data_IF_670957555572
#
_entry.id   IF_670957555572
#
_cell.length_a   1.000
_cell.length_b   1.000
_cell.length_c   1.000
_cell.angle_alpha   90.00
_cell.angle_beta   90.00
_cell.angle_gamma   90.00
#
_symmetry.space_group_name_H-M   'P 1'
#
loop_
_entity.id
_entity.type
_entity.pdbx_description
1 polymer ?
#
# COMPACT_ATOMS: atom_id res chain seq x y z
N UNK A 1 20.30 0.29 -21.73
CA UNK A 1 20.20 0.17 -23.31
C UNK A 1 18.55 -0.52 -23.90
N UNK A 2 17.69 1.12 -24.47
CA UNK A 2 16.87 1.28 -24.59
C UNK A 2 16.20 0.39 -25.67
N UNK A 3 15.27 -0.35 -25.59
CA UNK A 3 14.36 -1.50 -26.19
C UNK A 3 14.18 -1.16 -28.12
N UNK A 4 14.39 -1.57 -28.86
CA UNK A 4 14.31 -1.97 -30.30
C UNK A 4 13.18 -1.44 -30.98
N UNK A 5 12.62 -0.09 -31.14
CA UNK A 5 11.69 0.02 -31.15
C UNK A 5 10.80 -0.41 -32.47
N UNK A 6 11.47 -1.72 -33.57
CA UNK A 6 10.98 -1.86 -34.57
C UNK A 6 10.03 -3.46 -33.44
N UNK A 7 10.03 -3.54 -32.75
CA UNK A 7 9.64 -4.72 -31.86
C UNK A 7 8.31 -4.06 -31.17
N UNK A 8 7.04 -4.74 -30.76
CA UNK A 8 6.30 -4.50 -29.97
C UNK A 8 6.92 -4.21 -28.65
N UNK A 9 6.37 -2.99 -27.45
CA UNK A 9 6.19 -3.69 -26.17
C UNK A 9 6.45 -4.53 -25.50
N UNK A 10 7.25 -4.83 -24.35
CA UNK A 10 6.90 -6.05 -23.54
C UNK A 10 5.37 -5.40 -22.64
N UNK A 11 4.61 -6.03 -22.78
CA UNK A 11 2.98 -5.85 -21.87
C UNK A 11 3.32 -5.75 -21.05
N UNK A 12 2.27 -4.81 -20.58
CA UNK A 12 2.37 -4.29 -18.86
C UNK A 12 1.74 -5.40 -18.06
N UNK A 13 2.20 -5.53 -16.69
CA UNK A 13 1.90 -6.59 -15.84
C UNK A 13 0.62 -6.98 -15.86
N UNK A 14 -0.31 -7.69 -15.91
CA UNK A 14 -1.65 -7.84 -15.62
C UNK A 14 -2.23 -8.30 -14.39
N UNK A 15 -3.08 -7.99 -13.79
CA UNK A 15 -3.31 -8.54 -12.22
C UNK A 15 -3.45 -10.30 -12.86
N UNK A 16 -3.01 -10.90 -11.87
CA UNK A 16 -2.92 -12.49 -11.24
C UNK A 16 -3.91 -12.34 -10.06
N UNK A 17 -5.14 -11.85 -9.99
CA UNK A 17 -5.50 -12.28 -8.24
C UNK A 17 -5.66 -14.05 -8.21
N UNK A 18 -5.51 -14.21 -7.18
CA UNK A 18 -5.55 -15.52 -6.79
C UNK A 18 -6.12 -15.42 -5.23
N UNK A 19 -7.37 -16.51 -5.63
CA UNK A 19 -7.58 -17.00 -3.99
C UNK A 19 -7.01 -18.44 -3.30
N UNK A 20 -6.42 -17.81 -2.28
CA UNK A 20 -5.82 -18.83 -1.49
C UNK A 20 -6.98 -19.75 -1.05
N UNK A 21 -7.68 -19.11 -0.37
CA UNK A 21 -9.00 -19.24 0.10
C UNK A 21 -9.80 -18.31 0.97
N UNK A 22 -11.53 -18.19 1.05
CA UNK A 22 -12.64 -17.79 1.50
C UNK A 22 -11.58 -16.49 2.69
N UNK A 23 -11.99 -15.50 1.84
CA UNK A 23 -11.03 -14.47 2.84
C UNK A 23 -9.70 -14.33 2.54
N UNK A 24 -8.99 -14.74 1.97
CA UNK A 24 -7.50 -14.60 1.72
C UNK A 24 -6.94 -14.58 0.01
N UNK A 25 -6.92 -13.66 0.03
CA UNK A 25 -6.48 -13.34 -1.61
C UNK A 25 -4.86 -12.85 -1.74
N UNK A 26 -4.32 -13.38 -2.91
CA UNK A 26 -2.82 -13.12 -3.21
C UNK A 26 -2.99 -12.46 -4.87
N UNK A 27 -2.24 -11.22 -4.65
CA UNK A 27 -1.92 -10.35 -6.17
C UNK A 27 -0.34 -9.70 -5.90
N UNK A 28 0.28 -10.66 -7.32
CA UNK A 28 1.46 -10.15 -7.67
C UNK A 28 1.77 -8.90 -7.97
N UNK A 29 3.06 -8.74 -7.96
CA UNK A 29 3.55 -7.26 -8.12
C UNK A 29 2.96 -6.89 -9.39
N UNK A 30 2.81 -5.31 -9.38
CA UNK A 30 2.02 -4.90 -10.98
C UNK A 30 3.11 -3.90 -11.47
N UNK A 31 4.54 -3.97 -10.69
CA UNK A 31 5.31 -3.35 -11.49
C UNK A 31 6.16 -3.59 -12.43
N UNK A 32 7.11 -3.44 -13.14
CA UNK A 32 7.84 -4.24 -14.13
C UNK A 32 9.05 -4.79 -13.57
N UNK A 33 9.19 -4.69 -12.68
CA UNK A 33 10.41 -5.55 -11.71
C UNK A 33 9.95 -6.93 -12.02
N UNK A 34 8.35 -7.26 -11.83
CA UNK A 34 7.77 -8.67 -11.67
C UNK A 34 7.86 -9.25 -10.30
N UNK A 35 8.55 -8.52 -9.35
CA UNK A 35 8.67 -9.16 -8.05
C UNK A 35 9.37 -8.52 -7.23
N UNK A 36 8.89 -8.70 -5.49
CA UNK A 36 9.22 -7.56 -4.93
C UNK A 36 8.41 -8.16 -3.47
N UNK A 37 9.17 -7.48 -2.31
CA UNK A 37 8.65 -7.99 -0.53
C UNK A 37 7.48 -8.12 -0.86
N UNK A 38 7.12 -9.21 0.54
CA UNK A 38 5.81 -9.54 1.25
C UNK A 38 4.89 -8.47 1.82
N UNK A 39 3.52 -8.03 1.42
CA UNK A 39 2.91 -7.48 2.01
C UNK A 39 1.13 -7.77 2.75
N UNK A 40 1.07 -7.69 3.43
CA UNK A 40 -0.25 -8.19 4.23
C UNK A 40 -0.82 -7.12 4.36
N UNK A 41 -2.60 -7.02 3.62
CA UNK A 41 -3.06 -6.09 3.93
C UNK A 41 -4.13 -6.74 4.47
N UNK A 42 -4.47 -6.12 5.72
CA UNK A 42 -6.11 -6.09 6.86
C UNK A 42 -6.70 -5.09 6.36
N UNK A 43 -7.69 -6.13 5.23
CA UNK A 43 -8.84 -4.56 4.75
C UNK A 43 -10.26 -5.25 5.03
N UNK A 44 -10.93 -4.62 4.89
CA UNK A 44 -12.80 -5.19 4.49
C UNK A 44 -12.88 -5.64 3.39
N UNK A 45 -14.08 -6.82 3.38
CA UNK A 45 -14.31 -7.35 2.27
C UNK A 45 -14.82 -6.03 1.06
N UNK A 46 -14.52 -6.49 -0.55
CA UNK A 46 -14.68 -6.14 -1.14
C UNK A 46 -15.48 -6.78 -2.18
N UNK A 47 -16.57 -6.14 -3.01
CA UNK A 47 -17.15 -7.22 -4.12
C UNK A 47 -16.45 -7.38 -5.22
N UNK A 48 -15.15 -6.44 -5.65
CA UNK A 48 -14.18 -6.16 -6.76
C UNK A 48 -12.94 -6.04 -6.15
N UNK A 49 -12.06 -6.57 -5.85
CA UNK A 49 -10.83 -6.67 -4.94
C UNK A 49 -9.67 -5.74 -6.06
N UNK A 50 -10.42 -5.91 -7.39
CA UNK A 50 -9.23 -5.29 -8.75
C UNK A 50 -10.14 -3.92 -9.16
N UNK A 51 -11.05 -3.49 -8.39
CA UNK A 51 -11.34 -2.29 -8.62
C UNK A 51 -10.66 -1.45 -8.95
N UNK A 52 -10.49 -0.28 -9.90
CA UNK A 52 -10.30 1.22 -10.64
C UNK A 52 -11.13 1.53 -10.77
N UNK A 53 -11.55 3.15 -10.47
CA UNK A 53 -12.99 3.70 -10.24
C UNK A 53 -11.96 5.43 -10.37
N UNK A 54 -12.68 6.31 -11.26
CA UNK A 54 -12.18 7.16 -11.91
C UNK A 54 -10.48 7.75 -11.43
N UNK A 55 -9.48 6.53 -11.72
CA UNK A 55 -8.69 6.36 -11.65
C UNK A 55 -7.97 6.18 -9.78
N UNK A 56 -8.95 5.66 -9.23
CA UNK A 56 -8.49 5.55 -7.89
C UNK A 56 -8.63 3.90 -7.46
N UNK A 57 -7.39 3.28 -7.99
CA UNK A 57 -7.50 1.46 -7.53
C UNK A 57 -7.73 1.37 -6.31
N UNK A 58 -7.96 0.11 -5.94
CA UNK A 58 -8.06 -0.67 -4.70
C UNK A 58 -7.08 -0.69 -3.74
N UNK A 59 -6.80 -0.78 -2.54
CA UNK A 59 -5.62 -0.78 -1.90
C UNK A 59 -4.78 -1.88 -2.41
N UNK A 60 -5.38 -3.21 -2.46
CA UNK A 60 -5.04 -4.32 -3.40
C UNK A 60 -3.94 -3.72 -4.23
N UNK A 61 -4.48 -3.32 -5.71
CA UNK A 61 -4.34 -3.03 -6.94
C UNK A 61 -2.91 -2.18 -6.72
N UNK A 62 -3.57 -0.91 -5.51
CA UNK A 62 -2.10 0.02 -5.66
C UNK A 62 -1.01 -0.31 -4.66
N UNK A 63 -1.18 -0.83 -3.92
CA UNK A 63 -0.20 -1.93 -3.44
C UNK A 63 0.89 -2.70 -4.06
N UNK A 64 0.43 -3.62 -5.11
CA UNK A 64 0.75 -3.97 -6.16
C UNK A 64 1.36 -3.27 -7.17
N UNK A 65 0.90 -2.16 -7.61
CA UNK A 65 1.54 -1.30 -8.48
C UNK A 65 2.85 -0.56 -7.92
N UNK A 66 2.83 -0.74 -6.23
CA UNK A 66 4.34 -0.01 -5.74
C UNK A 66 5.02 -1.37 -5.68
N UNK A 67 4.52 -2.11 -6.27
CA UNK A 67 6.05 -3.12 -6.39
C UNK A 67 5.86 -4.71 -5.46
N UNK A 68 5.04 -4.53 -4.48
CA UNK A 68 4.75 -5.21 -3.35
C UNK A 68 4.01 -6.63 -4.01
N UNK A 69 4.64 -7.80 -3.18
CA UNK A 69 3.49 -9.16 -3.56
C UNK A 69 2.66 -9.30 -1.96
N UNK A 70 1.36 -8.76 -2.54
CA UNK A 70 0.51 -8.51 -1.72
C UNK A 70 -0.96 -9.88 -1.43
N UNK A 71 -0.97 -9.70 0.38
CA UNK A 71 -2.13 -10.19 0.54
C UNK A 71 -3.08 -10.56 1.15
N UNK A 72 -4.17 -10.14 0.85
CA UNK A 72 -5.26 -9.41 1.70
C UNK A 72 -6.18 -10.59 2.28
N UNK A 73 -6.14 -9.98 3.48
CA UNK A 73 -6.91 -10.58 4.57
C UNK A 73 -8.41 -10.17 4.96
N UNK A 74 -9.16 -10.56 4.64
CA UNK A 74 -10.77 -10.52 5.13
C UNK A 74 -11.59 -10.69 6.45
N UNK A 75 -12.40 -10.09 6.69
CA UNK A 75 -13.07 -10.72 8.05
C UNK A 75 -13.73 -11.94 8.07
N UNK A 76 -13.85 -12.63 6.79
CA UNK A 76 -14.40 -14.09 6.69
C UNK A 76 -12.80 -15.12 6.33
N UNK A 77 -11.92 -14.59 6.90
CA UNK A 77 -10.29 -14.81 6.96
C UNK A 77 -10.48 -15.71 7.92
N UNK A 78 -10.96 -14.63 9.29
CA UNK A 78 -10.85 -15.22 10.51
C UNK A 78 -12.27 -15.76 11.18
N UNK A 79 -12.99 -16.18 10.58
CA UNK A 79 -14.21 -17.17 10.72
C UNK A 79 -13.62 -18.68 11.56
N UNK A 80 -14.48 -19.01 12.53
CA UNK A 80 -13.60 -20.70 13.02
C UNK A 80 -12.37 -20.69 13.17
N UNK A 81 -11.20 -20.29 13.09
CA UNK A 81 -9.78 -19.94 13.43
C UNK A 81 -9.04 -19.11 13.92
N UNK A 82 -8.13 -19.37 14.19
CA UNK A 82 -7.52 -18.71 15.36
C UNK A 82 -6.62 -17.47 14.48
N UNK A 83 -6.23 -16.15 15.09
CA UNK A 83 -5.47 -15.33 14.06
C UNK A 83 -4.27 -15.54 13.88
N UNK A 84 -3.89 -16.06 14.73
CA UNK A 84 -2.34 -16.51 14.33
C UNK A 84 -2.21 -17.51 13.51
N UNK A 85 -2.93 -18.19 13.22
CA UNK A 85 -2.94 -19.25 11.84
C UNK A 85 -3.29 -18.60 10.86
N UNK A 86 -4.16 -17.40 10.84
CA UNK A 86 -4.35 -16.47 9.67
C UNK A 86 -3.24 -16.15 9.38
N UNK A 87 -2.55 -15.59 9.93
CA UNK A 87 -1.63 -14.76 9.62
C UNK A 87 -0.08 -15.80 9.20
N UNK A 88 0.28 -16.79 9.73
CA UNK A 88 0.78 -17.93 9.14
C UNK A 88 0.54 -18.68 7.93
N UNK A 89 -0.87 -18.54 7.48
CA UNK A 89 -0.96 -18.68 6.13
C UNK A 89 -1.10 -18.20 4.98
N UNK A 90 -1.19 -16.76 5.35
CA UNK A 90 -0.67 -15.12 4.77
C UNK A 90 0.95 -15.16 4.56
N UNK A 91 1.60 -15.77 5.53
CA UNK A 91 2.88 -15.74 5.24
C UNK A 91 3.59 -16.74 4.48
N UNK A 92 2.81 -17.76 4.94
CA UNK A 92 3.22 -19.26 3.75
C UNK A 92 2.40 -19.04 2.57
N UNK A 93 1.79 -18.23 1.94
CA UNK A 93 1.12 -17.97 0.84
C UNK A 93 2.20 -16.71 0.06
N UNK A 94 2.56 -16.23 0.55
CA UNK A 94 3.56 -15.25 0.19
C UNK A 94 5.09 -15.75 -0.18
N UNK A 95 5.39 -16.56 0.98
CA UNK A 95 6.53 -17.53 1.07
C UNK A 95 6.65 -18.88 -0.50
N UNK A 96 5.30 -18.88 -0.96
CA UNK A 96 5.12 -20.13 -2.18
C UNK A 96 4.89 -19.20 -3.21
N UNK A 97 4.79 -17.71 -2.93
CA UNK A 97 4.85 -17.34 -4.63
C UNK A 97 6.40 -16.79 -4.54
N UNK A 98 6.16 -17.48 -6.26
CA UNK A 98 7.69 -16.83 -6.75
C UNK A 98 7.79 -15.54 -7.72
N UNK A 99 6.99 -14.50 -7.07
CA UNK A 99 6.92 -13.09 -7.35
C UNK A 99 7.12 -12.20 -6.22
N UNK A 100 7.31 -13.38 -4.70
CA UNK A 100 7.69 -12.63 -3.47
C UNK A 100 9.06 -12.72 -3.33
N UNK A 101 9.60 -11.06 -2.73
CA UNK A 101 11.30 -11.41 -2.30
C UNK A 101 11.10 -12.56 -0.82
N UNK A 102 12.08 -13.05 -0.73
CA UNK A 102 11.88 -14.14 0.79
C UNK A 102 12.75 -12.80 1.83
N UNK A 103 12.00 -13.12 2.71
CA UNK A 103 12.06 -12.65 4.11
C UNK A 103 11.70 -11.59 4.52
N UNK A 104 11.66 -10.51 4.98
CA UNK A 104 10.88 -9.20 5.67
C UNK A 104 9.59 -9.15 5.14
N UNK A 105 8.69 -8.99 5.55
CA UNK A 105 7.03 -8.98 5.32
C UNK A 105 6.80 -7.51 6.16
N UNK A 106 6.03 -6.68 5.50
CA UNK A 106 5.05 -5.83 6.20
C UNK A 106 3.60 -5.75 6.36
N UNK A 107 3.04 -4.98 7.17
CA UNK A 107 1.58 -6.04 7.38
C UNK A 107 1.23 -3.91 7.32
N UNK A 108 -0.40 -4.06 6.52
CA UNK A 108 -0.92 -2.74 6.42
C UNK A 108 -2.21 -2.84 7.10
N UNK A 109 -2.90 -2.54 8.16
CA UNK A 109 -4.63 -2.50 8.49
C UNK A 109 -5.48 -1.19 8.06
N UNK A 110 -6.24 -1.44 7.21
CA UNK A 110 -7.52 -0.66 7.09
C UNK A 110 -8.37 -0.57 7.64
N UNK A 111 -8.65 -2.08 8.24
CA UNK A 111 -9.82 -2.39 9.55
C UNK A 111 -8.91 -2.73 10.37
N UNK A 112 -9.54 -1.42 11.73
CA UNK A 112 -8.76 -1.11 12.77
C UNK A 112 -9.36 -2.95 13.96
N UNK A 113 -10.94 -3.26 13.66
CA UNK A 113 -11.11 -4.96 13.98
C UNK A 113 -10.10 -5.82 14.41
N UNK A 114 -9.94 -5.74 12.45
CA UNK A 114 -8.73 -6.91 12.40
C UNK A 114 -7.24 -6.64 12.81
N UNK A 115 -7.04 -5.48 12.88
CA UNK A 115 -6.02 -4.84 13.69
C UNK A 115 -5.74 -5.69 14.82
N UNK A 116 -7.12 -5.24 15.90
CA UNK A 116 -7.23 -5.79 17.22
C UNK A 116 -7.65 -7.58 17.35
N UNK A 117 -7.94 -8.16 16.27
CA UNK A 117 -7.73 -9.42 16.26
C UNK A 117 -5.65 -9.88 16.06
N UNK A 118 -5.34 -9.52 15.83
CA UNK A 118 -3.87 -9.95 15.55
C UNK A 118 -2.41 -8.68 16.01
N UNK A 119 -3.06 -7.72 16.45
CA UNK A 119 -1.62 -6.75 16.71
C UNK A 119 -0.70 -7.71 17.60
N UNK A 120 -1.28 -8.27 18.85
CA UNK A 120 -1.01 -8.96 19.96
C UNK A 120 -0.25 -9.90 19.79
N UNK A 121 -0.39 -10.58 18.19
CA UNK A 121 0.09 -11.96 18.00
C UNK A 121 1.60 -11.73 17.33
N UNK A 122 1.50 -10.79 16.57
CA UNK A 122 2.16 -10.11 15.76
C UNK A 122 4.13 -10.23 15.88
N UNK A 123 4.41 -10.69 17.22
CA UNK A 123 5.26 -11.28 17.74
C UNK A 123 6.08 -12.25 17.51
N UNK A 124 4.99 -13.15 17.41
CA UNK A 124 5.02 -14.58 17.26
C UNK A 124 5.19 -14.98 15.58
N UNK A 125 5.48 -13.85 14.80
CA UNK A 125 5.34 -14.00 13.68
C UNK A 125 6.71 -13.25 13.27
N UNK A 126 8.13 -14.01 12.83
CA UNK A 126 9.03 -13.00 12.88
C UNK A 126 9.71 -12.49 11.43
N UNK A 127 9.08 -12.89 10.46
CA UNK A 127 9.12 -12.58 9.40
C UNK A 127 8.07 -10.80 9.17
N UNK A 128 7.64 -10.61 9.88
CA UNK A 128 6.74 -9.89 10.04
C UNK A 128 7.82 -8.79 10.93
N UNK A 129 8.46 -7.75 9.69
CA UNK A 129 9.38 -6.63 10.42
C UNK A 129 8.39 -5.02 11.10
N UNK A 130 7.49 -4.78 10.26
CA UNK A 130 6.71 -3.57 10.77
C UNK A 130 5.31 -3.66 10.57
N UNK A 131 4.53 -2.39 10.84
CA UNK A 131 3.22 -2.96 10.53
C UNK A 131 2.76 -1.58 11.00
N UNK A 132 1.45 -0.99 10.26
CA UNK A 132 0.30 0.10 9.81
C UNK A 132 -1.03 0.09 10.69
N UNK A 133 -0.99 0.72 11.11
CA UNK A 133 -2.74 0.93 11.26
C UNK A 133 -3.11 2.51 11.45
N UNK A 134 -4.61 2.05 10.71
CA UNK A 134 -5.44 3.36 10.47
C UNK A 134 -6.57 3.07 11.64
N UNK A 135 -7.23 4.50 12.12
CA UNK A 135 -8.05 3.80 13.22
C UNK A 135 -8.67 6.14 13.67
N UNK A 136 -9.42 5.72 14.29
CA UNK A 136 -10.10 7.11 14.80
C UNK A 136 -9.12 7.32 16.23
N UNK A 137 -9.09 8.59 16.50
CA UNK A 137 -9.00 9.16 17.26
C UNK A 137 -9.23 9.05 18.67
N UNK A 138 -10.44 8.70 18.79
CA UNK A 138 -11.49 7.86 19.83
C UNK A 138 -11.06 7.14 20.04
N UNK A 139 -10.94 6.25 19.41
CA UNK A 139 -10.65 4.84 19.46
C UNK A 139 -9.82 4.50 19.55
N UNK A 140 -8.38 5.02 19.83
CA UNK A 140 -7.03 5.24 19.68
C UNK A 140 -6.55 4.16 20.93
N UNK A 141 -7.29 4.25 21.99
CA UNK A 141 -6.77 3.90 23.25
C UNK A 141 -6.93 2.24 23.38
N UNK A 142 -8.12 1.99 22.21
CA UNK A 142 -8.56 0.34 22.01
C UNK A 142 -7.95 -0.36 20.91
N UNK A 143 -7.41 0.16 20.33
CA UNK A 143 -5.81 -0.62 19.03
C UNK A 143 -5.38 -1.26 20.20
N UNK A 144 -5.09 -1.85 19.56
CA UNK A 144 -4.59 -3.36 20.46
C UNK A 144 -2.76 -2.73 20.42
N UNK A 145 -2.27 -3.18 21.33
CA UNK A 145 -0.36 -2.84 21.13
C UNK A 145 0.31 -3.83 20.59
N UNK A 146 1.67 -3.58 19.82
CA UNK A 146 2.41 -4.73 19.49
C UNK A 146 3.99 -4.39 19.70
N UNK A 147 4.74 -5.33 19.47
CA UNK A 147 6.45 -4.49 20.13
C UNK A 147 6.79 -4.78 18.70
N UNK A 148 6.56 -5.12 17.13
CA UNK A 148 6.81 -4.74 16.20
C UNK A 148 6.72 -3.25 15.44
N UNK A 149 7.53 -2.72 15.19
CA UNK A 149 7.45 -1.46 14.85
C UNK A 149 6.14 -0.96 14.50
N UNK A 150 5.63 0.47 14.54
CA UNK A 150 4.13 0.59 14.49
C UNK A 150 4.47 1.87 13.95
N UNK A 151 3.28 2.20 12.65
CA UNK A 151 3.16 3.33 12.48
C UNK A 151 1.46 3.36 12.62
N UNK A 152 0.85 4.78 13.56
CA UNK A 152 -0.52 4.97 13.56
C UNK A 152 -0.98 5.82 12.57
N UNK A 153 -2.09 5.83 11.64
CA UNK A 153 -3.06 6.95 11.07
C UNK A 153 -4.40 7.30 11.77
N UNK A 154 -4.51 8.58 12.66
CA UNK A 154 -5.58 8.91 13.54
C UNK A 154 -6.23 9.66 12.73
N UNK A 155 -7.59 9.39 12.21
CA UNK A 155 -8.82 10.07 11.90
C UNK A 155 -9.08 10.92 13.35
N UNK A 156 -9.25 12.04 13.79
CA UNK A 156 -9.55 13.30 14.67
C UNK A 156 -8.79 14.18 14.98
N UNK A 157 -8.95 15.10 15.57
CA UNK A 157 -8.31 15.99 16.28
C UNK A 157 -7.61 15.45 17.45
N UNK A 158 -6.01 15.84 18.19
CA UNK A 158 -5.42 15.18 18.82
C UNK A 158 -5.99 15.26 20.10
N UNK A 159 -6.22 14.49 20.80
CA UNK A 159 -6.73 14.74 21.94
C UNK A 159 -5.40 15.06 22.90
N UNK A 160 -4.96 16.52 23.43
CA UNK A 160 -4.10 17.49 24.01
C UNK A 160 -2.87 16.41 24.62
N UNK A 161 -1.70 16.56 23.99
CA UNK A 161 -0.48 15.72 23.96
C UNK A 161 -0.47 14.88 25.34
N UNK A 162 -1.23 13.61 25.12
CA UNK A 162 -0.66 12.52 26.02
C UNK A 162 1.27 12.38 26.02
N UNK A 163 2.05 12.65 27.16
CA UNK A 163 3.09 12.31 27.24
C UNK A 163 3.88 11.28 26.57
N UNK A 164 4.57 11.19 25.50
CA UNK A 164 4.60 9.99 24.37
C UNK A 164 5.22 9.04 25.09
N UNK A 165 4.46 8.00 25.18
CA UNK A 165 4.38 6.90 25.74
C UNK A 165 4.26 5.01 25.14
N UNK A 166 3.67 5.67 24.21
CA UNK A 166 3.72 4.11 22.77
C UNK A 166 4.95 4.25 22.24
N UNK A 167 5.84 3.45 22.22
CA UNK A 167 6.82 3.23 21.15
C UNK A 167 6.08 3.07 19.83
N UNK A 168 6.00 4.01 18.94
CA UNK A 168 5.91 4.27 17.45
C UNK A 168 6.04 5.63 17.03
N UNK A 169 5.54 5.85 15.54
CA UNK A 169 5.18 7.04 14.80
C UNK A 169 3.82 7.05 15.06
N UNK A 170 2.97 8.49 15.09
CA UNK A 170 1.82 8.76 15.29
C UNK A 170 1.28 9.68 14.17
N UNK A 171 0.48 9.79 12.93
CA UNK A 171 0.45 11.30 12.54
C UNK A 171 -1.64 11.04 12.79
N UNK A 172 -1.75 12.21 12.75
CA UNK A 172 -3.03 13.09 13.24
C UNK A 172 -3.45 13.47 12.18
N UNK A 173 -4.98 13.31 11.74
CA UNK A 173 -5.71 13.73 10.44
C UNK A 173 -6.72 14.45 10.84
N UNK A 174 -7.06 15.91 11.58
CA UNK A 174 -7.81 16.78 12.48
C UNK A 174 -8.93 17.05 11.17
N UNK A 175 -9.04 16.68 9.95
CA UNK A 175 -10.06 17.08 8.39
C UNK A 175 -10.71 15.15 8.24
N UNK A 176 -10.29 14.36 9.03
CA UNK A 176 -10.80 12.97 8.20
C UNK A 176 -12.12 12.81 9.45
N UNK A 177 -13.02 12.22 8.50
CA UNK A 177 -13.65 12.25 9.26
C UNK A 177 -13.63 10.50 10.11
N UNK A 178 -13.04 9.71 9.78
CA UNK A 178 -13.16 8.53 10.10
C UNK A 178 -11.60 7.58 9.66
N UNK A 179 -11.36 7.11 10.08
CA UNK A 179 -9.89 5.78 9.43
C UNK A 179 -9.64 5.89 8.40
N UNK A 180 -11.83 5.20 7.58
CA UNK A 180 -11.68 5.09 6.48
C UNK A 180 -11.51 6.58 5.41
N UNK A 181 -10.67 7.52 5.68
CA UNK A 181 -10.33 8.07 4.95
C UNK A 181 -9.06 7.74 3.41
N UNK A 182 -8.72 6.45 4.12
CA UNK A 182 -7.84 5.76 3.11
C UNK A 182 -8.16 4.68 2.67
N UNK A 183 -9.38 4.49 2.93
CA UNK A 183 -9.42 3.70 2.14
C UNK A 183 -10.54 3.73 1.29
N UNK A 184 -10.52 3.37 -0.48
CA UNK A 184 -11.16 3.77 -1.89
C UNK A 184 -12.62 3.34 -1.63
N UNK A 185 -12.96 4.14 -2.34
CA UNK A 185 -14.39 3.72 -2.34
C UNK A 185 -15.50 3.83 -1.04
N UNK A 186 -14.84 4.20 0.01
CA UNK A 186 -15.80 4.03 0.84
C UNK A 186 -16.49 6.03 1.22
N UNK A 187 -17.64 5.74 1.95
CA UNK A 187 -18.19 7.57 1.85
C UNK A 187 -17.18 8.83 2.38
N UNK A 188 -16.34 8.20 3.55
CA UNK A 188 -15.38 9.15 3.97
C UNK A 188 -13.50 8.99 3.23
N UNK A 189 -13.95 8.39 2.35
CA UNK A 189 -12.47 8.42 1.49
C UNK A 189 -12.31 10.15 1.15
N UNK A 190 -10.73 9.82 1.40
CA UNK A 190 -10.31 11.91 1.00
C UNK A 190 -9.06 11.25 0.43
N UNK A 191 -9.03 11.40 -1.27
CA UNK A 191 -7.61 11.49 -1.88
C UNK A 191 -6.63 11.84 -1.53
N UNK A 192 -6.75 13.02 -1.21
CA UNK A 192 -5.37 13.71 -0.37
C UNK A 192 -4.97 13.50 0.54
N UNK A 193 -5.72 13.16 1.54
CA UNK A 193 -5.03 12.41 2.80
C UNK A 193 -4.69 11.49 2.80
N UNK A 194 -5.18 9.85 2.31
CA UNK A 194 -4.80 8.68 1.89
C UNK A 194 -3.85 9.12 0.66
N UNK A 195 -3.33 9.92 -0.25
CA UNK A 195 -2.00 10.04 -0.99
C UNK A 195 -0.83 10.90 0.02
N UNK A 196 -1.57 11.61 1.33
CA UNK A 196 -0.65 12.07 2.30
C UNK A 196 0.14 10.57 3.18
N UNK A 197 -0.91 10.09 3.73
CA UNK A 197 -0.54 9.15 4.52
C UNK A 197 -0.31 7.49 3.67
N UNK A 198 -0.16 7.39 2.56
CA UNK A 198 0.39 6.55 1.81
C UNK A 198 2.02 6.80 1.69
N UNK A 199 2.37 8.25 0.88
CA UNK A 199 3.74 8.80 1.32
C UNK A 199 4.46 8.03 2.45
N UNK A 200 3.97 8.40 3.67
CA UNK A 200 4.11 8.32 5.17
C UNK A 200 4.51 6.86 5.17
N UNK A 201 2.94 5.70 4.84
CA UNK A 201 3.64 4.66 4.68
C UNK A 201 4.62 4.07 3.92
N UNK A 202 5.35 4.37 2.92
CA UNK A 202 6.20 4.00 1.99
C UNK A 202 7.44 4.41 2.50
N UNK A 203 7.71 5.54 3.22
CA UNK A 203 8.91 6.12 4.08
C UNK A 203 9.17 4.84 5.29
N UNK A 204 7.80 4.73 5.94
CA UNK A 204 8.28 3.95 6.91
C UNK A 204 8.63 2.19 6.51
N UNK A 205 7.88 1.77 5.29
CA UNK A 205 8.09 0.44 5.41
C UNK A 205 9.34 0.11 4.72
N UNK A 206 9.64 0.97 3.63
CA UNK A 206 10.87 1.03 2.91
C UNK A 206 12.14 0.14 3.50
N UNK A 207 12.49 1.11 4.23
CA UNK A 207 13.86 0.97 4.77
C UNK A 207 13.93 -0.08 5.86
N UNK A 208 12.52 -0.68 6.27
CA UNK A 208 12.58 -1.97 7.44
C UNK A 208 12.48 -2.93 6.31
N UNK A 209 11.89 -2.70 5.44
CA UNK A 209 11.89 -4.19 4.48
C UNK A 209 12.61 -4.29 3.52
N UNK A 210 13.96 -3.41 3.26
CA UNK A 210 15.10 -3.09 2.64
C UNK A 210 14.11 -3.34 0.86
N UNK A 211 13.02 -2.19 0.92
CA UNK A 211 12.43 -2.36 -0.52
C UNK A 211 11.42 -2.27 -0.54
N UNK A 212 10.45 -2.32 -1.70
CA UNK A 212 11.19 -2.38 -3.35
C UNK A 212 11.99 -0.80 -3.84
N UNK A 213 12.56 -0.52 -3.69
CA UNK A 213 13.37 0.61 -4.66
C UNK A 213 13.29 0.56 -5.97
N UNK A 214 12.90 1.52 -6.45
CA UNK A 214 13.25 1.87 -8.05
C UNK A 214 14.20 2.73 -8.00
N UNK A 215 15.08 2.92 -9.49
CA UNK A 215 15.54 3.84 -9.99
C UNK A 215 14.67 4.58 -10.68
N UNK A 216 14.10 5.73 -10.51
CA UNK A 216 12.90 6.30 -10.29
C UNK A 216 13.70 7.52 -12.08
N UNK A 217 14.83 7.80 -11.79
CA UNK A 217 15.70 8.73 -13.08
C UNK A 217 15.89 7.21 -14.15
N UNK A 218 16.09 6.54 -14.00
CA UNK A 218 16.49 5.39 -15.18
C UNK A 218 14.58 5.15 -15.76
N UNK A 219 13.46 5.27 -14.98
CA UNK A 219 12.40 4.69 -15.08
C UNK A 219 11.69 6.48 -15.96
N UNK A 220 12.28 7.49 -15.41
CA UNK A 220 12.15 8.45 -16.21
C UNK A 220 12.86 8.58 -17.42
N UNK A 221 13.76 8.53 -17.51
CA UNK A 221 14.74 8.80 -18.67
C UNK A 221 14.31 7.92 -19.88
N UNK A 222 13.77 6.65 -19.46
CA UNK A 222 13.32 5.81 -20.90
C UNK A 222 11.86 6.29 -20.99
N UNK A 223 11.10 7.25 -20.35
CA UNK A 223 9.63 7.05 -20.55
C UNK A 223 9.85 8.99 -21.36
N UNK A 224 11.09 9.42 -21.27
CA UNK A 224 10.86 10.54 -21.74
C UNK A 224 11.83 11.08 -22.71
N UNK A 225 12.86 9.55 -23.38
CA UNK A 225 13.37 9.14 -24.51
C UNK A 225 12.15 8.50 -25.70
N UNK A 226 11.25 7.74 -25.00
CA UNK A 226 9.99 7.08 -25.59
C UNK A 226 9.62 8.48 -26.08
N UNK A 227 8.86 9.13 -25.50
CA UNK A 227 8.16 10.32 -25.74
C UNK A 227 8.70 11.54 -26.55
N UNK A 228 9.83 11.39 -26.53
CA UNK A 228 10.36 12.78 -26.80
C UNK A 228 11.29 12.61 -28.10
N UNK A 229 12.25 11.56 -27.52
CA UNK A 229 13.21 10.92 -28.99
C UNK A 229 12.93 10.50 -29.72
N UNK A 230 12.00 9.23 -29.57
CA UNK A 230 11.65 8.38 -30.47
C UNK A 230 10.33 8.53 -30.71
N UNK A 231 9.35 9.33 -29.92
CA UNK A 231 8.27 9.45 -30.37
C UNK A 231 6.82 8.53 -30.48
N UNK A 232 7.75 7.70 -30.02
CA UNK A 232 6.76 5.98 -30.00
C UNK A 232 5.69 5.99 -28.86
N UNK A 233 4.52 6.10 -29.70
CA UNK A 233 3.00 6.39 -28.24
C UNK A 233 3.24 4.99 -27.59
N UNK A 234 3.37 3.41 -28.50
CA UNK A 234 2.94 2.13 -27.83
C UNK A 234 4.29 2.16 -26.74
N UNK A 235 5.84 2.23 -27.02
CA UNK A 235 6.63 2.43 -26.25
C UNK A 235 6.52 3.33 -24.88
N UNK A 236 5.91 4.72 -25.08
CA UNK A 236 5.75 5.30 -23.84
C UNK A 236 4.74 4.67 -23.04
N UNK A 237 3.47 4.56 -23.44
CA UNK A 237 2.46 3.98 -23.16
C UNK A 237 2.97 2.66 -21.77
N UNK A 238 3.73 1.79 -22.69
CA UNK A 238 4.56 1.12 -22.11
C UNK A 238 5.45 0.76 -20.96
N UNK A 239 5.50 2.17 -20.59
CA UNK A 239 6.63 2.73 -19.10
C UNK A 239 5.32 3.21 -18.27
N UNK A 240 4.40 3.28 -18.52
CA UNK A 240 3.40 3.29 -17.97
C UNK A 240 2.61 2.24 -16.85
N UNK A 241 1.95 2.49 -15.63
CA UNK A 241 0.53 2.32 -15.14
C UNK A 241 -0.26 1.72 -15.92
N UNK A 242 -0.88 0.14 -15.37
CA UNK A 242 -1.84 -0.51 -16.90
C UNK A 242 -3.22 0.77 -16.75
N UNK A 243 -3.75 1.65 -15.91
CA UNK A 243 -4.83 2.99 -15.80
C UNK A 243 -3.38 3.96 -15.42
N UNK A 244 -3.22 4.90 -16.11
CA UNK A 244 -2.31 6.09 -15.31
C UNK A 244 -3.52 6.42 -14.73
N UNK A 245 -3.26 7.19 -13.65
CA UNK A 245 -4.01 7.93 -13.18
C UNK A 245 -3.18 9.38 -12.46
N UNK A 246 -3.92 10.66 -12.08
CA UNK A 246 -3.21 11.48 -11.68
C UNK A 246 -2.87 11.58 -10.45
N UNK A 247 -1.84 11.07 -9.70
CA UNK A 247 -1.37 11.72 -8.59
C UNK A 247 -1.67 13.36 -8.58
N UNK A 248 -2.70 14.15 -7.65
CA UNK A 248 -2.80 15.36 -7.81
C UNK A 248 -1.37 15.22 -6.94
N UNK A 249 -0.83 15.89 -7.18
CA UNK A 249 0.99 16.11 -6.28
C UNK A 249 0.39 17.99 -5.98
N UNK A 250 -0.23 18.52 -4.74
CA UNK A 250 -0.13 20.35 -4.41
C UNK A 250 1.57 20.81 -4.77
N UNK A 251 1.03 22.02 -5.70
CA UNK A 251 1.61 22.63 -6.31
C UNK A 251 2.81 23.64 -5.33
N UNK A 252 4.04 23.44 -4.98
CA UNK A 252 4.01 24.46 -4.10
C UNK A 252 4.90 25.22 -5.01
N UNK A 253 4.43 26.21 -5.34
CA UNK A 253 4.77 27.53 -6.08
C UNK A 253 3.49 27.95 -7.22
N UNK A 254 2.83 28.80 -6.26
CA UNK A 254 1.90 30.01 -6.79
C UNK A 254 2.98 31.21 -6.83
N UNK A 255 3.43 32.11 -8.00
CA UNK A 255 4.16 33.16 -8.16
C UNK A 255 3.82 34.37 -7.07
N UNK A 256 4.71 35.07 -6.20
CA UNK A 256 4.49 36.29 -5.68
C UNK A 256 4.39 37.34 -6.69
N UNK A 257 3.16 37.83 -7.22
CA UNK A 257 3.08 39.22 -7.97
C UNK A 257 3.44 40.35 -7.23
N UNK A 258 4.54 40.53 -7.42
CA UNK A 258 5.25 41.75 -6.91
C UNK A 258 4.21 43.01 -7.55
N UNK A 259 3.24 43.79 -6.84
CA UNK A 259 2.73 44.69 -7.09
C UNK A 259 3.64 45.77 -6.86
N UNK A 260 4.27 46.41 -8.22
CA UNK A 260 4.95 47.74 -8.37
C UNK A 260 3.62 48.74 -8.50
#
# INVERSE_FOLDING_TARGET
MYADITKPPAPLPTPQLKDIRPGILLLPPLSRRGHGPGLILLAHSSADPLRIDQGVPSELVKWAEEGYTVVKLEPNAFEGGESLDVINEAVRALNRCGKCDKGKIGLVAYAPELWNKVASRLPEVPDIVSAIVYGNEADSASLASTTVPLLRHLAGQPVKPAPSQAAGVEYHYPKAQSYAFATPFHEHFSYSLESLSHTRNLQFLKPRMEGPYFDLEAIWEEHTYYEFADRSVEHTMSTMVQEPYVNHVPTLTGGVVERS
#
